data_IF_157509261527
#
_entry.id   IF_157509261527
#
_cell.length_a   1.000
_cell.length_b   1.000
_cell.length_c   1.000
_cell.angle_alpha   90.00
_cell.angle_beta   90.00
_cell.angle_gamma   90.00
#
_symmetry.space_group_name_H-M   'P 1'
#
loop_
_entity.id
_entity.type
_entity.pdbx_description
1 polymer ?
#
# COMPACT_ATOMS: atom_id res chain seq x y z
N UNK A 1 47.92 -21.27 -23.83
CA UNK A 1 48.14 -20.76 -23.48
C UNK A 1 46.27 -21.42 -23.40
N UNK A 2 45.80 -22.17 -21.97
CA UNK A 2 44.81 -22.74 -21.82
C UNK A 2 44.05 -21.89 -21.37
N UNK A 3 42.91 -22.49 -22.34
CA UNK A 3 41.31 -21.56 -21.81
C UNK A 3 41.01 -21.98 -20.53
N UNK A 4 40.80 -20.93 -19.45
CA UNK A 4 40.48 -21.26 -18.04
C UNK A 4 38.79 -21.44 -18.47
N UNK A 5 38.58 -22.56 -18.43
CA UNK A 5 37.00 -23.08 -18.39
C UNK A 5 36.60 -22.62 -16.91
N UNK A 6 35.72 -21.19 -17.35
CA UNK A 6 35.26 -21.05 -16.26
C UNK A 6 34.21 -21.53 -15.84
N UNK A 7 34.63 -22.42 -14.86
CA UNK A 7 33.69 -23.53 -13.97
C UNK A 7 32.68 -23.06 -13.05
N UNK A 8 31.66 -22.90 -13.34
CA UNK A 8 30.65 -22.31 -11.86
C UNK A 8 30.72 -23.40 -10.70
N UNK A 9 31.47 -22.42 -9.59
CA UNK A 9 31.20 -22.87 -8.23
C UNK A 9 29.95 -22.95 -7.92
N UNK A 10 29.94 -24.34 -7.94
CA UNK A 10 28.66 -24.78 -7.16
C UNK A 10 28.22 -24.30 -5.58
N UNK A 11 29.59 -24.72 -4.96
CA UNK A 11 30.00 -24.50 -3.66
C UNK A 11 28.95 -22.67 -3.47
N UNK A 12 29.79 -21.88 -4.08
CA UNK A 12 29.56 -20.63 -3.63
C UNK A 12 28.03 -20.52 -4.13
N UNK A 13 27.37 -21.13 -5.23
CA UNK A 13 26.02 -20.27 -5.53
C UNK A 13 25.01 -21.67 -4.45
N UNK A 14 25.41 -22.54 -3.41
CA UNK A 14 24.58 -22.92 -2.42
C UNK A 14 24.64 -22.32 -1.58
N UNK A 15 26.00 -21.62 -1.49
CA UNK A 15 25.67 -20.00 -0.12
C UNK A 15 24.62 -19.19 -0.56
N UNK A 16 24.67 -18.91 -2.21
CA UNK A 16 23.66 -17.57 -2.21
C UNK A 16 22.04 -18.39 -2.26
N UNK A 17 22.24 -19.66 -2.21
CA UNK A 17 21.00 -20.32 -2.15
C UNK A 17 20.61 -20.38 -0.65
N UNK A 18 21.20 -20.69 0.30
CA UNK A 18 20.94 -20.74 1.72
C UNK A 18 20.99 -19.42 2.36
N UNK A 19 21.86 -17.48 1.62
CA UNK A 19 21.01 -17.05 1.77
C UNK A 19 20.11 -16.44 1.52
N UNK A 20 19.60 -16.66 0.35
CA UNK A 20 18.01 -16.57 -0.15
C UNK A 20 17.34 -17.07 0.86
N UNK A 21 17.34 -18.27 1.40
CA UNK A 21 16.61 -18.67 2.69
C UNK A 21 16.27 -18.51 3.64
N UNK A 22 17.72 -18.05 4.24
CA UNK A 22 17.98 -17.27 5.63
C UNK A 22 17.17 -15.81 5.50
N UNK A 23 17.23 -15.11 4.44
CA UNK A 23 16.89 -13.54 3.96
C UNK A 23 15.44 -13.55 3.62
N UNK A 24 15.12 -14.63 2.98
CA UNK A 24 13.33 -14.83 3.19
C UNK A 24 12.83 -15.22 4.21
N UNK A 25 13.59 -16.18 5.36
CA UNK A 25 13.20 -16.47 6.38
C UNK A 25 12.96 -15.01 7.42
N UNK A 26 13.65 -14.36 7.36
CA UNK A 26 13.74 -12.87 8.49
C UNK A 26 12.83 -12.21 7.94
N UNK A 27 12.24 -12.12 7.02
CA UNK A 27 10.98 -11.46 5.82
C UNK A 27 12.08 -9.83 5.36
N UNK A 28 12.87 -10.06 4.64
CA UNK A 28 14.04 -8.78 3.65
C UNK A 28 12.68 -8.84 3.04
N UNK A 29 12.77 -7.03 2.33
CA UNK A 29 12.13 -6.66 1.49
C UNK A 29 12.58 -6.97 0.03
N UNK A 30 11.95 -7.09 -0.80
CA UNK A 30 12.10 -7.87 -2.37
C UNK A 30 13.48 -6.73 -3.02
N UNK A 31 13.53 -5.63 -2.41
CA UNK A 31 14.75 -4.91 -2.70
C UNK A 31 16.15 -5.51 -2.65
N UNK A 32 15.87 -5.75 -1.32
CA UNK A 32 17.33 -6.02 -0.43
C UNK A 32 17.34 -7.71 -0.90
N UNK A 33 16.28 -8.61 -1.36
CA UNK A 33 16.32 -9.90 -1.82
C UNK A 33 17.09 -9.77 -2.92
N UNK A 34 16.43 -9.30 -3.96
CA UNK A 34 16.75 -8.80 -5.60
C UNK A 34 18.73 -8.15 -5.72
N UNK A 35 18.64 -7.26 -5.11
CA UNK A 35 19.79 -6.48 -4.67
C UNK A 35 21.31 -7.75 -4.50
N UNK A 36 20.77 -7.99 -3.10
CA UNK A 36 21.99 -9.21 -2.45
C UNK A 36 21.97 -10.21 -3.45
N UNK A 37 21.27 -10.83 -4.03
CA UNK A 37 21.36 -11.80 -5.07
C UNK A 37 21.93 -11.56 -5.93
N UNK A 38 21.84 -10.92 -6.85
CA UNK A 38 22.09 -9.85 -8.03
C UNK A 38 24.21 -10.17 -7.82
N UNK A 39 24.20 -9.25 -6.60
CA UNK A 39 25.40 -9.24 -6.26
C UNK A 39 26.44 -10.51 -5.97
N UNK A 40 25.84 -11.43 -5.19
CA UNK A 40 26.21 -12.46 -4.86
C UNK A 40 26.61 -13.42 -6.04
N UNK A 41 25.70 -14.30 -6.56
CA UNK A 41 25.54 -14.42 -7.92
C UNK A 41 26.72 -14.02 -8.72
N UNK A 42 26.81 -12.47 -9.17
CA UNK A 42 28.49 -12.28 -9.92
C UNK A 42 29.59 -12.65 -8.97
N UNK A 43 29.24 -12.35 -8.07
CA UNK A 43 30.69 -12.27 -7.07
C UNK A 43 31.30 -14.12 -6.95
N UNK A 44 29.79 -14.81 -7.25
CA UNK A 44 30.19 -16.65 -7.25
C UNK A 44 31.00 -16.90 -8.45
N UNK A 45 31.21 -15.71 -9.35
CA UNK A 45 31.74 -15.70 -10.18
C UNK A 45 30.98 -16.22 -11.74
N UNK A 46 29.72 -16.06 -11.92
CA UNK A 46 28.78 -15.83 -13.06
C UNK A 46 28.88 -14.58 -13.67
N UNK A 47 29.16 -14.69 -15.37
CA UNK A 47 29.47 -13.64 -15.76
C UNK A 47 28.57 -12.51 -16.11
N UNK A 48 27.40 -12.27 -15.47
CA UNK A 48 26.38 -11.42 -15.32
C UNK A 48 26.60 -10.06 -15.22
N UNK A 49 25.89 -9.18 -16.50
CA UNK A 49 26.83 -7.74 -16.50
C UNK A 49 25.27 -6.54 -16.40
N UNK A 50 23.94 -7.48 -16.82
CA UNK A 50 22.60 -6.69 -16.56
C UNK A 50 21.59 -8.21 -16.28
N UNK A 51 20.92 -7.70 -15.37
CA UNK A 51 19.73 -8.86 -14.53
C UNK A 51 18.44 -7.38 -15.09
N UNK A 52 17.76 -8.03 -15.46
CA UNK A 52 16.15 -7.75 -15.08
C UNK A 52 14.95 -8.42 -14.64
N UNK A 53 14.25 -8.14 -13.63
CA UNK A 53 13.24 -8.78 -13.01
C UNK A 53 11.88 -8.07 -13.17
N UNK A 54 11.49 -8.61 -13.47
CA UNK A 54 9.55 -8.43 -13.16
C UNK A 54 9.07 -8.69 -12.75
N UNK A 55 7.73 -8.40 -12.05
CA UNK A 55 7.10 -9.52 -10.78
C UNK A 55 5.67 -8.80 -10.84
N UNK A 56 4.36 -10.00 -11.63
CA UNK A 56 3.39 -9.78 -11.62
C UNK A 56 2.65 -10.32 -10.38
N UNK A 57 1.94 -8.90 -9.26
CA UNK A 57 1.33 -8.93 -8.28
C UNK A 57 0.60 -8.16 -7.76
N UNK A 58 -0.57 -8.71 -6.80
CA UNK A 58 -1.97 -8.08 -6.36
C UNK A 58 -1.27 -6.91 -5.31
N UNK A 59 -0.30 -5.51 -5.68
CA UNK A 59 0.01 -5.07 -4.94
C UNK A 59 -1.10 -3.86 -5.10
N UNK A 60 -1.57 -2.93 -4.06
CA UNK A 60 -2.84 -2.02 -3.97
C UNK A 60 -2.82 -0.68 -4.58
N UNK A 61 -1.59 -0.65 -4.63
CA UNK A 61 -0.96 0.49 -5.74
C UNK A 61 -0.17 0.61 -6.84
N UNK A 62 0.11 -0.61 -7.18
CA UNK A 62 1.07 -0.90 -8.42
C UNK A 62 0.85 -2.47 -8.98
N UNK A 63 0.94 -2.71 -10.09
CA UNK A 63 0.29 -3.52 -10.97
C UNK A 63 1.69 -4.66 -11.35
N UNK A 64 2.90 -3.60 -11.43
CA UNK A 64 4.06 -4.55 -11.69
C UNK A 64 5.25 -3.65 -10.55
N UNK A 65 6.15 -4.46 -10.37
CA UNK A 65 7.42 -4.11 -9.96
C UNK A 65 8.62 -4.33 -10.92
N UNK A 66 9.36 -3.70 -11.12
CA UNK A 66 10.49 -3.98 -11.60
C UNK A 66 11.75 -3.57 -11.12
N UNK A 67 12.71 -4.74 -11.04
CA UNK A 67 14.64 -4.22 -10.91
C UNK A 67 15.41 -4.49 -12.06
N UNK A 68 15.90 -3.50 -12.33
CA UNK A 68 17.07 -3.64 -13.19
C UNK A 68 18.24 -3.65 -12.31
N UNK A 69 19.28 -4.87 -12.08
CA UNK A 69 20.44 -4.55 -11.66
C UNK A 69 21.79 -4.68 -12.59
N UNK A 70 22.85 -3.21 -12.46
CA UNK A 70 24.14 -3.88 -13.40
C UNK A 70 25.04 -3.77 -12.77
N UNK A 71 26.14 -4.16 -12.92
CA UNK A 71 27.03 -4.80 -12.62
C UNK A 71 27.87 -3.48 -12.03
N UNK A 72 27.69 -2.21 -12.96
CA UNK A 72 28.30 -0.72 -12.75
C UNK A 72 27.49 0.03 -11.73
N UNK A 73 26.29 0.42 -11.90
CA UNK A 73 25.45 0.92 -10.86
C UNK A 73 24.75 0.35 -9.80
N UNK A 74 24.72 -0.72 -9.66
CA UNK A 74 23.54 -1.89 -8.83
C UNK A 74 22.25 -1.66 -9.30
N UNK A 75 21.49 -1.42 -8.37
CA UNK A 75 19.54 -1.49 -9.10
C UNK A 75 19.10 -0.15 -8.86
N UNK A 76 18.30 -0.30 -9.50
CA UNK A 76 17.21 0.29 -10.14
C UNK A 76 16.00 -0.21 -10.24
N UNK A 77 14.93 0.81 -9.44
CA UNK A 77 13.68 -0.05 -9.42
C UNK A 77 12.21 0.96 -9.80
N UNK A 78 11.45 0.08 -10.47
CA UNK A 78 10.75 1.09 -11.36
C UNK A 78 9.10 0.54 -10.95
N UNK A 79 8.26 1.40 -10.68
CA UNK A 79 7.12 1.01 -10.13
C UNK A 79 6.12 1.44 -10.85
N UNK A 80 4.81 0.34 -11.40
CA UNK A 80 3.95 1.39 -12.29
C UNK A 80 2.48 0.86 -11.52
N UNK A 81 1.66 1.97 -11.80
CA UNK A 81 0.36 2.49 -11.11
C UNK A 81 -0.93 1.90 -11.84
N UNK A 82 -1.96 1.84 -11.48
CA UNK A 82 -3.16 1.66 -12.49
C UNK A 82 -2.85 2.36 -13.98
N UNK A 83 -2.71 2.00 -14.89
CA UNK A 83 -2.87 2.84 -16.37
C UNK A 83 -4.31 2.65 -16.62
N UNK A 84 -4.97 3.82 -16.44
CA UNK A 84 -6.65 3.48 -17.12
C UNK A 84 -6.86 2.62 -18.39
N UNK A 85 -7.34 2.03 -18.78
CA UNK A 85 -7.67 0.60 -19.49
C UNK A 85 -7.50 1.02 -21.00
N UNK A 86 -6.38 -0.22 -21.40
CA UNK A 86 -7.42 -0.15 -22.92
C UNK A 86 -5.82 -0.20 -24.29
N UNK A 87 -4.89 0.43 -24.14
CA UNK A 87 -3.19 0.50 -25.20
C UNK A 87 -2.53 -0.61 -24.47
N UNK A 88 -2.53 -1.70 -25.32
CA UNK A 88 -1.77 -2.64 -25.76
C UNK A 88 -1.02 -1.75 -26.57
N UNK A 89 0.54 -1.42 -25.79
CA UNK A 89 1.83 -0.43 -26.62
C UNK A 89 2.44 -1.87 -27.46
N UNK A 90 2.10 -1.40 -28.94
CA UNK A 90 3.17 -2.10 -29.78
C UNK A 90 4.60 -2.74 -29.37
N UNK A 91 5.01 -2.10 -28.83
CA UNK A 91 6.34 -2.68 -28.15
C UNK A 91 6.50 -3.89 -27.59
N UNK A 92 5.49 -4.40 -26.64
CA UNK A 92 4.53 -5.24 -26.02
C UNK A 92 4.86 -6.82 -26.78
N UNK A 93 3.84 -6.77 -27.47
CA UNK A 93 3.54 -7.48 -28.50
C UNK A 93 5.02 -7.81 -29.01
N UNK A 94 6.20 -7.56 -29.35
CA UNK A 94 7.78 -7.44 -29.86
C UNK A 94 8.52 -7.75 -28.67
N UNK A 95 8.44 -7.80 -27.68
CA UNK A 95 8.87 -8.70 -26.53
C UNK A 95 9.57 -9.95 -26.56
N UNK A 96 10.61 -10.38 -26.14
CA UNK A 96 11.39 -11.90 -25.82
C UNK A 96 9.96 -12.68 -24.82
N UNK A 97 9.53 -11.81 -23.64
CA UNK A 97 8.63 -12.64 -22.81
C UNK A 97 7.39 -12.72 -23.24
N UNK A 98 6.72 -11.68 -24.41
CA UNK A 98 5.58 -12.13 -24.38
C UNK A 98 5.42 -13.23 -25.43
N UNK A 99 6.58 -13.54 -26.40
CA UNK A 99 6.91 -14.63 -27.33
C UNK A 99 7.32 -16.21 -26.36
N UNK A 100 7.95 -16.06 -25.13
CA UNK A 100 7.76 -16.96 -24.44
C UNK A 100 6.63 -17.49 -23.71
N UNK A 101 5.74 -16.23 -23.47
CA UNK A 101 3.94 -16.83 -23.01
C UNK A 101 3.46 -17.61 -24.45
N UNK A 102 3.01 -16.96 -25.54
CA UNK A 102 2.95 -17.11 -26.69
C UNK A 102 2.77 -18.38 -27.20
N UNK A 103 4.18 -19.07 -26.85
CA UNK A 103 4.38 -20.29 -27.33
C UNK A 103 5.14 -21.02 -26.12
N UNK A 104 4.29 -21.30 -24.91
CA UNK A 104 4.03 -21.77 -24.16
C UNK A 104 5.62 -22.29 -23.51
N UNK A 105 6.96 -21.08 -24.11
CA UNK A 105 8.37 -22.05 -23.38
C UNK A 105 8.32 -20.84 -22.22
N UNK A 106 9.51 -21.99 -21.15
CA UNK A 106 9.89 -21.22 -20.11
C UNK A 106 11.05 -20.39 -20.10
N UNK A 107 11.67 -20.60 -21.15
CA UNK A 107 13.49 -19.82 -21.21
C UNK A 107 13.44 -19.97 -22.56
N UNK A 108 14.19 -19.00 -23.25
CA UNK A 108 14.87 -18.83 -24.30
C UNK A 108 16.23 -18.11 -24.08
N UNK A 109 17.69 -18.48 -24.89
CA UNK A 109 18.55 -17.75 -25.33
C UNK A 109 18.77 -17.29 -26.86
N UNK A 110 19.06 -15.89 -27.03
CA UNK A 110 19.85 -15.51 -27.91
C UNK A 110 21.04 -15.08 -27.71
N UNK A 111 22.17 -15.23 -28.95
CA UNK A 111 23.04 -14.29 -29.09
C UNK A 111 22.95 -13.07 -29.56
N UNK A 112 23.80 -11.97 -29.21
CA UNK A 112 23.04 -10.69 -30.12
C UNK A 112 24.15 -10.40 -30.66
N UNK A 113 23.76 -10.70 -31.72
CA UNK A 113 24.96 -10.19 -32.68
C UNK A 113 25.37 -8.85 -32.50
N UNK A 114 26.57 -8.03 -33.14
CA UNK A 114 27.16 -6.84 -32.87
C UNK A 114 26.33 -6.02 -33.82
N UNK A 115 25.60 -5.82 -34.73
CA UNK A 115 24.90 -5.31 -36.02
C UNK A 115 24.17 -6.49 -36.77
N UNK A 116 23.14 -5.78 -37.90
CA UNK A 116 21.85 -6.37 -38.50
C UNK A 116 21.13 -6.53 -37.87
N UNK A 117 19.46 -6.65 -38.39
CA UNK A 117 18.42 -6.61 -37.54
C UNK A 117 18.24 -7.21 -36.18
N UNK A 118 17.72 -6.59 -35.38
CA UNK A 118 17.35 -7.14 -34.10
C UNK A 118 16.12 -8.09 -34.19
N UNK A 119 16.01 -9.03 -33.52
CA UNK A 119 14.37 -9.98 -33.32
C UNK A 119 13.65 -9.44 -32.61
N UNK A 120 14.41 -8.53 -31.81
CA UNK A 120 13.49 -8.12 -30.65
C UNK A 120 13.80 -6.61 -30.37
N UNK A 121 12.94 -5.46 -30.38
CA UNK A 121 13.12 -4.26 -29.98
C UNK A 121 14.71 -3.77 -29.15
N UNK A 122 14.17 -4.96 -27.94
CA UNK A 122 15.09 -4.60 -26.62
C UNK A 122 16.52 -4.86 -27.32
N UNK A 123 16.95 -5.88 -28.18
CA UNK A 123 18.07 -5.91 -28.50
C UNK A 123 18.67 -5.22 -28.93
N UNK A 124 18.50 -3.89 -29.89
CA UNK A 124 18.85 -2.44 -30.21
C UNK A 124 19.62 -1.86 -28.84
N UNK A 125 18.87 -1.83 -27.77
CA UNK A 125 19.32 -1.41 -26.46
C UNK A 125 20.07 -2.00 -26.12
N UNK A 126 20.23 -3.46 -25.57
CA UNK A 126 21.45 -4.53 -25.22
C UNK A 126 22.87 -4.13 -26.24
N UNK A 127 22.55 -4.07 -27.44
CA UNK A 127 24.04 -4.05 -28.12
C UNK A 127 24.62 -2.36 -28.00
N UNK A 128 24.01 -1.56 -27.56
CA UNK A 128 24.60 -0.63 -27.31
C UNK A 128 25.27 -0.22 -25.89
N UNK A 129 24.54 -1.33 -24.75
CA UNK A 129 25.30 -1.66 -23.62
C UNK A 129 26.11 -2.62 -23.90
N UNK A 130 27.05 -3.44 -25.32
CA UNK A 130 27.72 -4.10 -25.57
C UNK A 130 27.67 -5.69 -24.92
N UNK A 131 26.00 -6.24 -24.76
CA UNK A 131 25.73 -7.19 -24.31
C UNK A 131 25.96 -8.10 -25.55
N UNK A 132 26.57 -9.41 -25.23
CA UNK A 132 26.74 -10.84 -26.40
C UNK A 132 25.68 -11.79 -26.41
N UNK A 133 25.19 -11.92 -24.93
CA UNK A 133 24.02 -12.85 -24.95
C UNK A 133 23.13 -12.80 -24.05
N UNK A 134 21.79 -12.98 -24.23
CA UNK A 134 20.64 -12.93 -23.15
C UNK A 134 20.00 -14.26 -23.34
N UNK A 135 19.42 -14.65 -21.90
CA UNK A 135 19.02 -15.14 -21.63
C UNK A 135 17.54 -14.92 -20.68
N UNK A 136 16.79 -15.05 -21.46
CA UNK A 136 15.31 -14.97 -20.73
C UNK A 136 14.21 -15.63 -20.47
N UNK A 137 13.81 -15.54 -19.27
CA UNK A 137 12.47 -16.35 -18.32
C UNK A 137 11.28 -16.13 -18.12
N UNK A 138 10.22 -17.24 -18.05
CA UNK A 138 9.31 -16.92 -17.12
C UNK A 138 9.28 -18.24 -16.65
N UNK A 139 8.78 -17.59 -15.08
CA UNK A 139 8.90 -18.21 -13.76
C UNK A 139 6.90 -18.17 -13.38
N UNK A 140 6.15 -19.05 -13.59
CA UNK A 140 4.64 -19.06 -13.18
C UNK A 140 5.30 -19.16 -11.45
N UNK A 141 3.73 -18.27 -10.97
CA UNK A 141 3.81 -18.98 -9.00
C UNK A 141 2.55 -19.29 -9.19
N UNK A 142 2.25 -21.24 -8.97
CA UNK A 142 1.25 -21.97 -9.10
C UNK A 142 0.67 -22.06 -10.62
N UNK A 143 0.16 -23.43 -10.45
CA UNK A 143 -0.77 -23.48 -11.53
C UNK A 143 -1.64 -22.92 -12.39
N UNK A 144 -1.58 -22.28 -13.54
CA UNK A 144 -1.97 -21.50 -14.38
C UNK A 144 -2.61 -20.03 -13.74
N UNK A 145 -1.70 -19.23 -12.92
CA UNK A 145 -2.07 -18.09 -12.20
C UNK A 145 -0.88 -17.06 -13.36
N UNK A 146 -1.35 -15.76 -13.70
CA UNK A 146 -0.84 -15.13 -13.88
C UNK A 146 0.23 -14.33 -13.46
N UNK A 147 0.52 -14.73 -12.12
CA UNK A 147 0.98 -14.43 -11.21
C UNK A 147 2.40 -14.73 -11.33
N UNK A 148 3.52 -14.12 -11.32
CA UNK A 148 4.97 -14.81 -11.35
C UNK A 148 6.11 -13.56 -11.43
N UNK A 149 7.25 -14.46 -11.44
CA UNK A 149 8.73 -14.12 -11.79
C UNK A 149 8.86 -13.39 -13.53
N UNK A 150 9.13 -12.61 -13.94
CA UNK A 150 9.94 -12.71 -15.60
C UNK A 150 11.13 -12.07 -15.42
N UNK A 151 12.37 -12.06 -16.46
CA UNK A 151 13.68 -11.57 -16.20
C UNK A 151 14.24 -11.94 -17.30
N UNK A 152 15.34 -11.38 -17.58
CA UNK A 152 16.65 -11.84 -18.20
C UNK A 152 17.87 -11.80 -17.43
N UNK A 153 19.07 -12.72 -17.71
CA UNK A 153 20.19 -12.83 -18.01
C UNK A 153 20.86 -12.26 -18.80
N UNK A 154 22.09 -10.97 -18.71
CA UNK A 154 22.94 -10.85 -19.86
C UNK A 154 24.14 -10.69 -19.55
N UNK A 155 25.19 -10.76 -20.55
CA UNK A 155 26.48 -11.16 -20.41
C UNK A 155 27.14 -10.47 -21.34
N UNK A 156 28.18 -9.74 -21.42
CA UNK A 156 29.46 -8.56 -21.82
C UNK A 156 30.54 -9.83 -22.40
N UNK A 157 30.71 -11.46 -22.09
CA UNK A 157 31.35 -11.88 -22.57
C UNK A 157 31.56 -12.80 -23.75
N UNK A 158 32.26 -12.38 -25.12
CA UNK A 158 32.13 -12.42 -26.34
C UNK A 158 31.72 -13.89 -26.53
N UNK A 159 32.19 -14.92 -25.38
CA UNK A 159 31.93 -16.59 -25.43
C UNK A 159 30.19 -16.33 -25.10
N UNK A 160 29.59 -15.68 -24.68
CA UNK A 160 28.34 -15.41 -23.87
C UNK A 160 28.21 -16.44 -22.41
N UNK A 161 27.14 -17.26 -22.21
CA UNK A 161 26.91 -18.12 -21.19
C UNK A 161 27.35 -19.77 -21.91
N UNK A 162 27.71 -20.58 -20.73
CA UNK A 162 27.64 -21.61 -21.16
C UNK A 162 26.40 -22.30 -20.92
N UNK A 163 26.48 -24.11 -20.89
CA UNK A 163 25.26 -25.01 -20.69
C UNK A 163 25.29 -24.70 -19.41
N UNK A 164 26.30 -25.34 -18.49
CA UNK A 164 25.91 -25.35 -17.38
C UNK A 164 26.08 -23.82 -16.12
N UNK A 165 26.15 -22.77 -17.34
CA UNK A 165 26.10 -21.60 -16.73
C UNK A 165 24.56 -21.34 -16.65
N UNK A 166 23.93 -21.59 -17.82
CA UNK A 166 22.43 -21.67 -17.99
C UNK A 166 21.74 -22.21 -17.08
N UNK A 167 22.36 -23.66 -16.63
CA UNK A 167 21.71 -24.35 -15.94
C UNK A 167 21.76 -24.21 -14.44
N UNK A 168 23.09 -23.52 -14.40
CA UNK A 168 23.21 -22.55 -12.64
C UNK A 168 22.35 -21.51 -12.67
N UNK A 169 22.00 -20.57 -13.68
CA UNK A 169 21.17 -19.33 -13.55
C UNK A 169 20.19 -19.79 -13.25
N UNK A 170 19.14 -20.78 -14.28
CA UNK A 170 18.04 -21.26 -14.17
C UNK A 170 17.72 -22.11 -12.99
N UNK A 171 18.69 -22.85 -11.97
CA UNK A 171 18.65 -23.01 -10.89
C UNK A 171 18.43 -22.27 -9.76
N UNK A 172 19.11 -21.02 -9.89
CA UNK A 172 19.51 -20.09 -9.02
C UNK A 172 18.00 -19.27 -8.73
N UNK A 173 17.47 -19.02 -10.35
CA UNK A 173 16.41 -18.12 -10.34
C UNK A 173 15.04 -19.24 -9.95
N UNK A 174 14.89 -20.46 -9.21
CA UNK A 174 13.87 -21.13 -8.83
C UNK A 174 13.76 -20.75 -7.23
N UNK A 175 15.33 -20.68 -6.27
CA UNK A 175 15.69 -20.16 -5.22
C UNK A 175 15.20 -18.72 -5.32
N UNK A 176 15.61 -17.66 -5.97
CA UNK A 176 14.99 -16.27 -6.08
C UNK A 176 13.73 -16.38 -5.82
N UNK A 177 12.42 -17.05 -6.98
CA UNK A 177 11.24 -16.88 -7.28
C UNK A 177 10.84 -17.24 -6.22
N UNK A 178 11.08 -18.45 -5.10
CA UNK A 178 10.55 -18.66 -4.05
C UNK A 178 10.93 -17.47 -2.44
N UNK A 179 11.91 -16.82 -2.86
CA UNK A 179 12.34 -15.94 -1.35
C UNK A 179 11.94 -14.58 -1.87
N UNK A 180 11.49 -14.43 -3.84
CA UNK A 180 10.62 -13.37 -4.03
C UNK A 180 9.20 -13.28 -3.73
N UNK A 181 7.85 -14.48 -4.28
CA UNK A 181 7.32 -14.61 -4.03
C UNK A 181 7.08 -14.22 -2.27
N UNK A 182 7.98 -14.79 -1.02
CA UNK A 182 7.38 -14.80 0.30
C UNK A 182 7.76 -13.21 0.61
N UNK A 183 8.72 -12.54 0.23
CA UNK A 183 8.62 -11.34 0.45
C UNK A 183 7.38 -10.28 -0.05
N UNK A 184 7.32 -10.78 -1.09
CA UNK A 184 5.85 -9.98 -1.51
C UNK A 184 4.56 -10.68 -0.06
N UNK A 185 4.07 -11.83 -0.95
CA UNK A 185 3.21 -12.26 0.36
C UNK A 185 3.33 -11.45 1.30
N UNK A 186 4.33 -11.23 2.32
CA UNK A 186 4.50 -10.54 3.40
C UNK A 186 4.22 -8.79 3.28
N UNK A 187 4.59 -8.33 2.26
CA UNK A 187 4.44 -6.99 2.24
C UNK A 187 3.05 -7.00 1.39
N UNK A 188 2.15 -7.92 1.42
CA UNK A 188 0.70 -8.05 0.43
C UNK A 188 0.05 -8.37 1.83
N UNK A 189 0.51 -9.12 3.04
CA UNK A 189 -0.48 -9.06 3.94
C UNK A 189 -0.46 -8.10 5.40
N UNK A 190 0.82 -7.16 4.75
CA UNK A 190 0.86 -5.98 5.99
C UNK A 190 0.56 -4.99 5.16
N UNK A 191 0.08 -4.74 3.37
CA UNK A 191 -0.25 -3.79 3.16
C UNK A 191 -2.09 -3.34 3.11
N UNK A 192 -2.26 -4.90 3.42
CA UNK A 192 -3.75 -5.60 3.21
C UNK A 192 -4.56 -5.13 4.50
N UNK A 193 -3.47 -5.90 5.69
CA UNK A 193 -3.65 -5.07 7.31
C UNK A 193 -3.81 -3.85 7.41
N UNK A 194 -2.91 -3.38 7.06
CA UNK A 194 -2.76 -2.06 7.17
C UNK A 194 -3.74 -0.88 6.51
N UNK A 195 -4.25 -1.21 5.42
CA UNK A 195 -5.25 -0.25 4.78
C UNK A 195 -6.23 -0.64 5.44
N UNK A 196 -7.00 -1.99 5.84
CA UNK A 196 -8.44 -1.93 6.33
C UNK A 196 -8.39 -2.24 7.99
N UNK A 197 -7.57 -2.49 8.31
CA UNK A 197 -7.36 -2.01 9.79
C UNK A 197 -7.01 -1.05 10.46
N UNK A 198 -5.90 -0.32 9.89
CA UNK A 198 -4.97 0.64 10.39
C UNK A 198 -3.70 0.23 10.97
N UNK A 199 -2.94 1.29 11.02
CA UNK A 199 -1.37 1.42 10.95
C UNK A 199 -1.03 0.28 12.11
N UNK A 200 -1.30 0.49 13.04
CA UNK A 200 -1.06 -0.58 14.73
C UNK A 200 -1.78 -1.43 14.67
N UNK A 201 -2.78 -1.14 14.54
CA UNK A 201 -3.69 -2.73 14.73
C UNK A 201 -3.30 -3.43 13.96
N UNK A 202 -3.41 -2.86 12.74
CA UNK A 202 -2.72 -3.93 11.50
C UNK A 202 -1.46 -4.72 12.03
N UNK A 203 -0.61 -4.24 12.60
CA UNK A 203 0.97 -4.49 12.48
C UNK A 203 0.85 -5.81 14.39
N UNK A 204 -0.20 -5.42 15.02
CA UNK A 204 -0.62 -6.36 16.19
C UNK A 204 -1.08 -7.57 15.72
N UNK A 205 -2.03 -7.59 15.02
CA UNK A 205 -2.62 -8.71 14.29
C UNK A 205 -0.95 -9.63 13.64
N UNK A 206 -0.93 -8.89 12.81
CA UNK A 206 0.64 -9.58 12.38
C UNK A 206 1.23 -10.33 13.24
N UNK A 207 1.45 -9.73 14.31
CA UNK A 207 2.32 -10.14 15.36
C UNK A 207 2.43 -11.34 16.25
N UNK A 208 0.46 -11.68 15.86
CA UNK A 208 -0.04 -12.93 16.49
C UNK A 208 -0.99 -11.89 17.08
N UNK A 209 -1.42 -11.12 17.67
CA UNK A 209 -2.35 -10.82 19.10
C UNK A 209 -3.89 -10.68 17.71
N UNK A 210 -4.11 -12.26 17.68
CA UNK A 210 -5.45 -12.46 17.09
C UNK A 210 -6.47 -13.53 17.90
N UNK A 211 -6.45 -14.01 19.28
CA UNK A 211 -6.85 -14.22 19.92
C UNK A 211 -8.58 -13.01 20.46
N UNK A 212 -9.35 -13.46 21.07
CA UNK A 212 -10.12 -13.43 21.61
C UNK A 212 -10.11 -12.76 22.94
N UNK A 213 -10.56 -11.29 23.25
CA UNK A 213 -9.65 -11.08 24.38
C UNK A 213 -8.37 -10.30 24.42
N UNK A 214 -7.66 -10.87 23.14
CA UNK A 214 -5.89 -9.87 23.39
C UNK A 214 -6.18 -8.80 23.44
N UNK A 215 -6.12 -7.65 24.01
CA UNK A 215 -5.99 -5.88 23.85
C UNK A 215 -5.41 -5.57 25.25
N UNK A 216 -5.57 -4.62 25.43
CA UNK A 216 -4.90 -3.79 26.57
C UNK A 216 -5.76 -2.62 27.15
N UNK A 217 -5.97 -2.06 28.06
CA UNK A 217 -6.77 -0.77 28.80
C UNK A 217 -5.45 0.41 29.04
N UNK A 218 -5.48 0.99 27.51
CA UNK A 218 -5.21 2.17 27.58
C UNK A 218 -5.89 3.58 27.87
N UNK A 219 -4.98 4.63 28.06
CA UNK A 219 -5.98 5.60 28.09
C UNK A 219 -5.72 6.43 26.24
N UNK A 220 -7.22 6.67 25.88
CA UNK A 220 -6.88 7.32 25.06
C UNK A 220 -7.41 8.42 24.40
N UNK A 221 -6.91 9.54 24.00
CA UNK A 221 -7.97 10.55 23.32
C UNK A 221 -8.91 9.98 22.09
N UNK A 222 -9.85 10.46 22.10
CA UNK A 222 -10.94 9.96 21.31
C UNK A 222 -11.91 10.90 20.40
N UNK A 223 -11.80 10.82 18.85
CA UNK A 223 -12.41 11.74 18.11
C UNK A 223 -13.24 10.82 17.30
N UNK A 224 -15.11 11.10 17.33
CA UNK A 224 -15.66 10.98 16.32
C UNK A 224 -15.93 11.57 15.62
N UNK A 225 -16.01 11.60 14.41
CA UNK A 225 -16.46 12.96 13.17
C UNK A 225 -17.80 11.83 11.97
N UNK A 226 -18.83 12.39 12.12
CA UNK A 226 -19.79 12.14 11.07
C UNK A 226 -20.25 13.33 10.13
N UNK A 227 -20.81 12.43 8.48
CA UNK A 227 -21.24 13.69 7.87
C UNK A 227 -22.22 13.77 8.18
N UNK A 228 -22.79 15.40 8.02
CA UNK A 228 -24.34 15.95 8.36
C UNK A 228 -24.95 15.70 7.53
N UNK A 229 -26.27 15.04 7.55
CA UNK A 229 -26.98 15.37 6.64
C UNK A 229 -27.07 14.23 5.37
N UNK A 230 -25.87 12.77 5.32
CA UNK A 230 -25.59 11.78 4.10
C UNK A 230 -26.30 11.41 3.73
N UNK A 231 -27.61 10.66 4.53
CA UNK A 231 -28.51 10.02 4.03
C UNK A 231 -29.13 11.10 2.70
N UNK A 232 -29.54 12.36 2.89
CA UNK A 232 -30.17 12.82 2.24
C UNK A 232 -28.98 13.00 0.61
N UNK A 233 -27.98 13.11 0.88
CA UNK A 233 -26.75 13.12 -0.26
C UNK A 233 -27.11 11.38 -1.27
N UNK A 234 -27.21 10.36 -0.13
CA UNK A 234 -27.07 9.52 -1.09
C UNK A 234 -28.63 9.05 -1.36
N UNK A 235 -29.81 9.80 -0.97
CA UNK A 235 -30.93 9.76 -1.80
C UNK A 235 -31.10 10.36 -3.27
N UNK A 236 -30.33 11.61 -3.04
CA UNK A 236 -30.23 12.68 -4.09
C UNK A 236 -29.18 12.56 -5.05
N UNK A 237 -27.91 12.13 -4.72
CA UNK A 237 -26.97 12.04 -5.63
C UNK A 237 -26.83 10.70 -5.95
N UNK A 238 -27.08 10.19 -7.56
CA UNK A 238 -26.94 8.72 -7.77
C UNK A 238 -25.87 7.75 -7.06
N UNK A 239 -25.71 6.70 -6.39
CA UNK A 239 -24.70 5.74 -6.24
C UNK A 239 -23.36 6.00 -6.25
N UNK A 240 -22.78 6.37 -7.49
CA UNK A 240 -21.34 7.01 -7.70
C UNK A 240 -21.20 8.30 -6.97
N UNK A 241 -21.55 8.98 -7.51
CA UNK A 241 -21.58 10.57 -6.93
C UNK A 241 -21.66 10.58 -5.49
N UNK A 242 -22.09 10.06 -4.24
CA UNK A 242 -22.47 9.95 -3.25
C UNK A 242 -21.29 9.07 -3.05
N UNK A 243 -20.83 7.77 -3.27
CA UNK A 243 -19.24 7.65 -3.02
C UNK A 243 -18.35 8.38 -3.09
N UNK A 244 -18.04 9.01 -4.06
CA UNK A 244 -17.26 10.06 -4.61
C UNK A 244 -17.62 11.09 -3.27
N UNK A 245 -18.16 11.47 -2.77
CA UNK A 245 -18.44 12.91 -2.08
C UNK A 245 -18.19 12.34 -0.72
N UNK A 246 -18.51 11.45 -0.32
CA UNK A 246 -18.34 10.29 0.46
C UNK A 246 -16.45 10.40 0.91
N UNK A 247 -15.92 10.16 -0.11
CA UNK A 247 -14.44 9.68 -0.38
C UNK A 247 -13.44 11.14 -0.20
N UNK A 248 -14.11 12.32 -0.71
CA UNK A 248 -13.34 13.55 -0.77
C UNK A 248 -13.87 13.88 0.41
N UNK A 249 -15.00 13.57 1.61
CA UNK A 249 -15.36 14.10 2.84
C UNK A 249 -14.21 13.62 3.69
N UNK A 250 -13.91 12.42 3.64
CA UNK A 250 -12.79 11.29 4.25
C UNK A 250 -11.50 11.76 4.38
N UNK A 251 -11.04 12.23 2.94
CA UNK A 251 -10.04 12.67 2.58
C UNK A 251 -9.51 14.09 3.42
N UNK A 252 -10.81 15.04 3.47
CA UNK A 252 -10.70 16.16 4.04
C UNK A 252 -10.78 16.48 5.31
N UNK A 253 -11.72 14.96 6.24
CA UNK A 253 -12.50 15.28 7.29
C UNK A 253 -11.17 14.70 8.43
N UNK A 254 -11.26 13.24 7.83
CA UNK A 254 -10.45 11.72 8.42
C UNK A 254 -8.60 11.79 8.40
N UNK A 255 -8.33 12.55 6.96
CA UNK A 255 -6.82 12.14 6.92
C UNK A 255 -6.00 12.92 7.92
N UNK A 256 -6.43 13.73 8.09
CA UNK A 256 -5.73 15.05 9.19
C UNK A 256 -5.68 14.11 10.09
N UNK A 257 -6.40 13.49 11.22
CA UNK A 257 -6.04 12.96 12.20
C UNK A 257 -5.16 11.29 12.09
N UNK A 258 -5.32 11.01 10.57
CA UNK A 258 -3.85 9.63 10.18
C UNK A 258 -3.17 10.19 10.19
N UNK A 259 -2.69 11.37 9.80
CA UNK A 259 -1.24 11.84 9.57
C UNK A 259 -0.85 12.70 11.01
N UNK A 260 -1.38 13.23 12.02
CA UNK A 260 -1.05 13.89 13.06
C UNK A 260 -0.96 12.58 14.09
N UNK A 261 -1.07 11.59 13.78
CA UNK A 261 -0.33 10.10 14.98
C UNK A 261 -1.92 9.98 15.53
N UNK A 262 -2.81 9.91 15.06
CA UNK A 262 -3.98 9.43 15.19
C UNK A 262 -4.36 8.10 14.46
N UNK A 263 -5.45 7.07 14.88
CA UNK A 263 -5.37 5.96 14.19
C UNK A 263 -7.34 5.98 14.03
N UNK A 264 -7.06 5.36 12.61
CA UNK A 264 -8.61 5.78 12.32
C UNK A 264 -8.83 4.37 12.25
N UNK A 265 -9.70 3.72 13.64
CA UNK A 265 -10.28 2.39 13.68
C UNK A 265 -10.93 1.85 12.94
N UNK A 266 -12.32 2.68 12.39
CA UNK A 266 -13.23 2.27 11.70
C UNK A 266 -14.20 3.68 10.97
N UNK A 267 -14.59 2.84 10.26
CA UNK A 267 -15.55 3.89 9.11
C UNK A 267 -16.91 3.48 9.67
N UNK A 268 -18.07 4.49 10.23
CA UNK A 268 -18.91 4.03 10.59
C UNK A 268 -20.37 4.11 9.68
N UNK A 269 -20.54 3.90 8.67
CA UNK A 269 -21.24 4.66 7.67
C UNK A 269 -20.74 5.76 7.04
N UNK A 270 -20.91 7.01 7.15
CA UNK A 270 -20.62 8.01 6.85
C UNK A 270 -19.63 9.51 8.13
N UNK A 271 -19.19 8.26 9.01
CA UNK A 271 -18.58 8.50 10.11
C UNK A 271 -17.43 7.90 10.35
N UNK A 272 -16.01 8.55 11.26
CA UNK A 272 -14.95 7.59 11.50
C UNK A 272 -15.66 7.47 13.25
N UNK A 273 -14.22 6.95 13.70
CA UNK A 273 -13.70 6.96 14.95
C UNK A 273 -12.29 6.45 14.66
N UNK A 274 -11.54 7.92 15.47
CA UNK A 274 -9.91 7.39 15.72
C UNK A 274 -9.77 7.55 17.28
N UNK A 275 -8.73 7.43 17.33
CA UNK A 275 -7.71 6.71 18.72
C UNK A 275 -6.27 7.25 18.30
N UNK A 276 -5.91 7.99 19.62
CA UNK A 276 -4.56 8.47 20.00
C UNK A 276 -3.79 7.50 21.24
N UNK A 277 -4.00 6.73 21.07
CA UNK A 277 -3.55 5.66 22.28
C UNK A 277 -2.49 6.86 23.27
N UNK A 278 -2.53 6.48 24.29
CA UNK A 278 -1.89 7.60 25.15
C UNK A 278 -1.59 6.64 27.08
N UNK A 279 -0.50 6.98 27.24
CA UNK A 279 -0.33 6.66 28.73
C UNK A 279 -1.00 7.10 29.38
N UNK A 280 -1.15 6.71 30.92
CA UNK A 280 -2.00 6.93 31.91
C UNK A 280 -1.55 8.50 32.44
N UNK A 281 -0.43 8.84 32.74
CA UNK A 281 0.09 9.90 32.72
C UNK A 281 0.21 11.36 32.44
N UNK A 282 0.17 12.44 32.94
CA UNK A 282 -0.52 13.53 32.41
C UNK A 282 0.19 14.03 31.00
N UNK A 283 1.49 13.58 30.46
CA UNK A 283 2.39 14.26 29.53
C UNK A 283 1.90 13.61 28.45
N UNK A 284 1.97 12.62 28.10
CA UNK A 284 1.45 11.62 27.11
C UNK A 284 -0.33 11.90 27.06
N UNK A 285 -1.28 11.64 28.12
CA UNK A 285 -2.32 12.67 27.45
C UNK A 285 -2.58 13.72 27.16
N UNK A 286 -1.64 15.10 27.64
CA UNK A 286 -1.78 16.15 26.66
C UNK A 286 -1.18 16.30 25.17
N UNK A 287 -0.08 15.27 25.16
CA UNK A 287 0.64 15.35 23.48
C UNK A 287 -0.41 14.48 22.60
N UNK A 288 -1.44 13.82 23.29
CA UNK A 288 -2.49 13.05 22.60
C UNK A 288 -3.47 14.04 22.13
N UNK A 289 -4.19 14.86 23.23
CA UNK A 289 -5.46 15.70 23.04
C UNK A 289 -4.36 16.58 22.24
N UNK A 290 -3.37 17.04 22.27
CA UNK A 290 -3.41 18.02 21.85
C UNK A 290 -2.68 18.11 20.13
N UNK A 291 -2.40 16.96 19.98
CA UNK A 291 -2.12 16.14 18.54
C UNK A 291 -3.45 16.20 17.88
N UNK A 292 -4.89 15.57 18.42
CA UNK A 292 -5.92 15.49 18.06
C UNK A 292 -6.63 16.89 18.13
N UNK A 293 -6.43 17.99 18.83
CA UNK A 293 -6.91 19.26 18.52
C UNK A 293 -6.32 20.36 16.55
N UNK A 294 -4.95 19.74 17.07
CA UNK A 294 -4.30 20.22 15.40
C UNK A 294 -4.54 19.31 14.73
N UNK A 295 -4.84 18.14 14.71
CA UNK A 295 -6.01 17.69 13.48
C UNK A 295 -7.05 18.16 13.37
N UNK A 296 -7.87 18.52 14.22
CA UNK A 296 -8.73 19.18 14.16
C UNK A 296 -8.84 20.54 13.46
N UNK A 297 -7.82 21.32 13.51
CA UNK A 297 -8.08 22.57 12.68
C UNK A 297 -7.78 22.11 11.43
N UNK A 298 -6.91 21.31 11.22
CA UNK A 298 -6.35 21.16 9.73
C UNK A 298 -7.35 20.77 9.31
N UNK A 299 -8.32 19.32 9.61
CA UNK A 299 -9.61 18.96 9.20
C UNK A 299 -10.66 19.99 8.43
N UNK A 300 -10.97 20.94 9.65
CA UNK A 300 -11.06 22.32 9.62
C UNK A 300 -11.42 23.32 7.96
N UNK A 301 -9.79 23.13 8.24
CA UNK A 301 -9.16 24.31 6.89
C UNK A 301 -9.58 23.41 5.84
N UNK A 302 -9.61 21.88 5.37
CA UNK A 302 -9.43 21.15 4.23
C UNK A 302 -11.13 20.78 3.81
N UNK A 303 -11.74 20.81 4.95
CA UNK A 303 -13.42 21.14 4.23
C UNK A 303 -13.44 22.42 4.24
N UNK A 304 -13.34 23.42 4.51
CA UNK A 304 -13.65 24.73 4.10
C UNK A 304 -12.67 24.84 2.82
N UNK A 305 -11.84 24.73 2.14
CA UNK A 305 -11.46 24.17 0.70
C UNK A 305 -11.96 23.49 0.17
N UNK A 306 -12.45 22.54 0.42
CA UNK A 306 -13.36 21.17 -0.36
C UNK A 306 -14.89 22.06 -0.65
N UNK A 307 -15.67 22.50 0.47
CA UNK A 307 -16.54 23.44 0.73
C UNK A 307 -16.20 24.85 -0.73
N UNK A 308 -15.46 25.39 -0.72
CA UNK A 308 -15.06 26.07 -2.17
C UNK A 308 -15.07 25.62 -3.30
N UNK A 309 -14.85 24.53 -3.44
CA UNK A 309 -14.27 23.83 -4.78
C UNK A 309 -15.59 23.75 -5.45
N UNK A 310 -16.84 22.78 -4.08
CA UNK A 310 -17.46 22.23 -4.26
C UNK A 310 -18.82 23.47 -4.88
N UNK A 311 -18.61 24.73 -3.70
CA UNK A 311 -19.50 25.47 -4.75
C UNK A 311 -19.32 26.18 -6.11
N UNK A 312 -17.97 26.13 -6.23
CA UNK A 312 -17.45 26.63 -7.82
C UNK A 312 -18.07 25.49 -8.25
N UNK A 313 -18.08 24.27 -8.42
CA UNK A 313 -18.57 23.30 -8.74
C UNK A 313 -20.24 23.93 -9.21
N UNK A 314 -20.80 24.02 -8.64
CA UNK A 314 -22.35 24.38 -8.83
C UNK A 314 -22.96 22.91 -7.31
N UNK A 315 -21.94 22.67 -6.84
CA UNK A 315 -22.45 20.74 -5.73
C UNK A 315 -22.89 22.24 -4.04
N UNK A 316 -23.31 21.24 -3.41
CA UNK A 316 -24.27 21.54 -2.04
C UNK A 316 -22.61 21.30 -1.01
N UNK A 317 -22.66 22.35 -0.36
CA UNK A 317 -21.48 22.21 1.23
C UNK A 317 -21.74 21.31 1.84
N UNK A 318 -20.44 20.62 1.87
CA UNK A 318 -20.77 19.23 2.94
C UNK A 318 -20.35 19.87 4.33
N UNK A 319 -21.41 19.25 5.34
CA UNK A 319 -21.49 20.12 6.81
C UNK A 319 -20.81 18.63 7.49
N UNK A 320 -20.43 18.44 9.06
CA UNK A 320 -20.03 17.64 9.75
C UNK A 320 -20.24 18.01 11.42
N UNK A 321 -20.01 16.97 12.01
CA UNK A 321 -19.93 17.01 13.39
C UNK A 321 -18.97 16.31 14.15
N UNK A 322 -18.00 17.40 14.98
CA UNK A 322 -16.46 15.97 15.82
C UNK A 322 -17.28 16.23 17.35
N UNK A 323 -16.89 14.88 17.40
CA UNK A 323 -17.15 14.82 19.10
C UNK A 323 -15.57 14.63 19.49
N UNK A 324 -15.10 15.37 20.58
CA UNK A 324 -13.65 14.95 21.45
C UNK A 324 -13.48 14.51 22.75
N UNK A 325 -13.06 13.58 23.33
CA UNK A 325 -12.68 13.14 24.84
C UNK A 325 -11.74 12.53 24.69
N UNK A 326 -11.20 12.08 26.04
CA UNK A 326 -10.34 11.27 26.45
C UNK A 326 -10.58 10.18 27.57
N UNK A 327 -10.18 9.21 27.66
CA UNK A 327 -11.07 8.32 28.89
C UNK A 327 -10.12 6.87 28.27
N UNK A 328 -10.14 6.50 29.82
CA UNK A 328 -9.80 4.97 29.38
C UNK A 328 -10.64 3.67 28.22
N UNK A 329 -9.81 3.03 27.09
CA UNK A 329 -10.23 2.25 26.46
C UNK A 329 -9.64 0.80 26.51
N UNK A 330 -10.81 -0.05 26.21
CA UNK A 330 -10.45 -1.52 26.49
C UNK A 330 -9.49 -1.53 24.17
N UNK A 331 -8.85 -1.45 24.15
CA UNK A 331 -7.75 -1.48 22.60
C UNK A 331 -7.65 -2.88 22.10
N UNK A 332 -8.33 -3.38 21.50
CA UNK A 332 -7.82 -5.44 21.23
C UNK A 332 -8.89 -5.72 20.37
N UNK A 333 -9.05 -7.03 20.19
CA UNK A 333 -9.66 -8.10 19.68
C UNK A 333 -10.85 -8.36 20.37
N UNK A 334 -12.26 -8.17 19.52
CA UNK A 334 -13.61 -8.64 19.89
C UNK A 334 -14.22 -8.75 18.82
N UNK A 335 -15.29 -10.22 19.20
CA UNK A 335 -15.77 -10.69 17.84
C UNK A 335 -16.42 -12.16 18.11
N UNK A 336 -16.68 -12.74 16.94
CA UNK A 336 -17.08 -14.30 17.03
C UNK A 336 -15.89 -15.15 17.18
N UNK A 337 -16.18 -16.40 16.95
CA UNK A 337 -14.70 -17.06 17.65
C UNK A 337 -14.11 -16.84 15.72
N UNK A 338 -14.55 -16.82 14.83
CA UNK A 338 -13.56 -17.18 13.84
C UNK A 338 -13.99 -15.55 13.01
N UNK A 339 -13.96 -14.93 13.62
CA UNK A 339 -14.74 -13.34 12.95
C UNK A 339 -14.43 -12.40 14.12
N UNK A 340 -13.16 -11.49 13.87
CA UNK A 340 -12.31 -10.79 15.35
C UNK A 340 -12.42 -9.09 14.53
N UNK A 341 -13.06 -8.51 15.33
CA UNK A 341 -12.92 -7.04 14.63
C UNK A 341 -11.82 -6.38 16.14
N UNK A 342 -10.93 -5.71 15.52
CA UNK A 342 -9.63 -4.86 16.12
C UNK A 342 -10.00 -3.30 16.60
N UNK A 343 -11.12 -3.29 17.68
CA UNK A 343 -11.06 -1.28 17.94
C UNK A 343 -11.16 -1.31 19.19
N UNK A 344 -11.61 -0.55 19.93
CA UNK A 344 -11.75 0.53 21.01
C UNK A 344 -13.10 -0.12 21.37
N UNK A 345 -12.63 -0.14 22.87
CA UNK A 345 -14.72 -0.61 23.28
C UNK A 345 -14.62 0.05 24.85
N UNK A 346 -15.19 0.74 25.23
CA UNK A 346 -15.92 0.79 27.04
C UNK A 346 -16.69 2.39 27.00
N UNK A 347 -16.36 2.64 27.90
CA UNK A 347 -17.65 3.79 28.33
C UNK A 347 -17.03 4.93 27.25
N UNK A 348 -15.54 5.43 27.30
CA UNK A 348 -15.22 6.83 26.82
C UNK A 348 -15.56 6.54 25.37
N UNK A 349 -15.36 5.28 24.45
CA UNK A 349 -16.25 5.41 23.20
C UNK A 349 -17.92 5.94 23.09
N UNK A 350 -18.24 5.42 23.89
CA UNK A 350 -19.86 5.83 24.08
C UNK A 350 -20.33 6.94 24.52
N UNK A 351 -18.99 8.18 25.31
CA UNK A 351 -19.06 9.11 25.66
C UNK A 351 -18.92 10.07 24.51
N UNK A 352 -17.66 9.90 24.06
CA UNK A 352 -17.29 10.40 22.21
C UNK A 352 -18.40 10.47 21.31
N UNK A 353 -19.14 9.53 21.27
CA UNK A 353 -20.18 9.23 19.96
C UNK A 353 -21.47 10.17 20.67
N UNK A 354 -21.80 10.05 21.70
CA UNK A 354 -22.63 11.06 22.64
C UNK A 354 -22.49 12.76 22.08
N UNK A 355 -21.46 12.82 22.32
CA UNK A 355 -20.49 14.17 22.07
C UNK A 355 -20.65 14.62 20.82
N UNK A 356 -20.34 13.86 19.97
CA UNK A 356 -20.58 13.95 18.40
C UNK A 356 -21.89 14.53 18.23
N UNK A 357 -22.56 13.46 18.93
CA UNK A 357 -24.64 13.66 18.41
C UNK A 357 -24.75 15.55 19.25
N UNK A 358 -24.16 15.68 19.66
CA UNK A 358 -24.34 17.30 20.70
C UNK A 358 -24.30 18.17 19.96
N UNK A 359 -22.93 18.15 18.71
CA UNK A 359 -22.60 19.07 17.87
C UNK A 359 -23.98 19.33 17.14
N UNK A 360 -24.88 18.74 17.16
CA UNK A 360 -26.02 18.87 16.38
C UNK A 360 -27.25 19.97 17.07
N UNK A 361 -27.16 19.84 18.70
CA UNK A 361 -27.93 20.03 19.51
C UNK A 361 -27.69 21.96 19.26
N UNK A 362 -26.05 22.26 19.66
CA UNK A 362 -25.05 23.20 19.94
C UNK A 362 -25.38 23.70 18.21
N UNK A 363 -25.74 23.21 17.29
CA UNK A 363 -24.78 23.91 16.28
C UNK A 363 -24.06 24.29 16.16
N UNK A 364 -22.64 23.13 16.47
CA UNK A 364 -21.27 23.48 16.61
C UNK A 364 -20.87 22.53 15.71
N UNK A 365 -20.12 22.99 14.66
CA UNK A 365 -18.92 21.52 13.79
C UNK A 365 -18.17 21.20 15.44
N UNK A 366 -17.63 21.24 16.33
CA UNK A 366 -16.42 20.48 16.90
C UNK A 366 -16.83 20.87 18.92
N UNK A 367 -17.09 19.85 19.18
CA UNK A 367 -17.51 19.63 20.51
C UNK A 367 -16.10 18.83 21.39
N UNK A 368 -16.31 19.04 22.76
CA UNK A 368 -15.33 18.63 23.25
C UNK A 368 -15.77 18.15 24.75
N UNK A 369 -15.71 17.04 25.49
CA UNK A 369 -15.38 16.92 26.83
C UNK A 369 -14.83 18.32 27.76
N UNK A 370 -15.19 18.58 28.99
CA UNK A 370 -14.26 18.97 29.99
C UNK A 370 -12.86 18.47 30.33
N UNK A 371 -12.69 17.08 30.26
CA UNK A 371 -11.82 16.49 30.42
C UNK A 371 -10.69 16.78 29.51
N UNK A 372 -11.07 16.42 28.06
CA UNK A 372 -10.30 16.64 26.65
C UNK A 372 -9.80 17.86 26.87
N UNK A 373 -10.90 19.05 27.19
CA UNK A 373 -10.43 20.50 27.09
C UNK A 373 -9.19 20.59 27.96
N UNK A 374 -9.00 20.37 29.34
CA UNK A 374 -8.24 20.68 30.18
C UNK A 374 -6.78 20.00 30.31
N UNK A 375 -6.48 19.10 28.69
CA UNK A 375 -5.32 18.66 28.58
C UNK A 375 -5.22 19.28 27.24
N UNK A 376 -5.53 20.28 26.39
CA UNK A 376 -4.81 20.78 25.63
C UNK A 376 -4.43 22.23 25.51
N UNK A 377 -5.05 22.88 26.70
CA UNK A 377 -5.18 24.40 26.76
C UNK A 377 -5.43 25.22 25.75
N UNK A 378 -5.20 26.25 25.70
CA UNK A 378 -6.34 27.17 24.88
C UNK A 378 -7.47 28.10 25.36
N UNK A 379 -8.38 28.57 24.80
CA UNK A 379 -9.23 29.02 25.08
C UNK A 379 -10.47 28.26 24.32
N UNK A 380 -11.35 27.83 25.23
CA UNK A 380 -12.20 26.76 25.10
C UNK A 380 -14.23 27.90 25.75
N UNK A 381 -15.01 27.81 24.99
CA UNK A 381 -16.02 28.04 25.37
C UNK A 381 -17.22 27.03 25.95
N UNK A 382 -17.61 27.31 26.75
CA UNK A 382 -18.71 26.44 27.61
C UNK A 382 -19.87 26.48 27.16
N UNK A 383 -20.36 25.22 26.42
CA UNK A 383 -21.76 25.33 25.72
C UNK A 383 -22.58 25.13 26.51
N UNK A 384 -22.49 23.98 27.79
CA UNK A 384 -23.42 23.73 28.76
C UNK A 384 -23.34 22.37 29.45
N UNK A 385 -23.92 21.68 30.29
CA UNK A 385 -23.96 20.31 31.09
C UNK A 385 -24.71 19.59 30.87
N UNK A 386 -24.36 18.45 30.15
CA UNK A 386 -25.60 17.16 29.81
C UNK A 386 -25.24 16.29 30.52
N UNK A 387 -26.44 15.14 30.64
CA UNK A 387 -26.45 13.74 31.47
C UNK A 387 -25.94 12.86 30.20
N UNK A 388 -25.61 12.34 30.08
CA UNK A 388 -25.07 11.34 28.89
C UNK A 388 -25.41 9.71 29.18
N UNK A 389 -25.99 9.42 28.60
CA UNK A 389 -26.97 7.86 29.48
C UNK A 389 -25.85 7.39 29.89
N UNK A 390 -26.06 7.08 30.93
CA UNK A 390 -24.96 5.80 31.42
C UNK A 390 -23.67 6.24 31.91
N UNK A 391 -23.19 8.00 32.00
CA UNK A 391 -22.59 8.34 33.03
C UNK A 391 -23.47 9.23 33.38
N UNK A 392 -22.84 8.45 35.31
CA UNK A 392 -23.40 9.01 36.29
C UNK A 392 -23.29 10.24 36.59
N UNK A 393 -22.18 11.25 36.43
CA UNK A 393 -22.05 12.60 36.37
C UNK A 393 -22.58 13.43 35.00
N UNK A 394 -22.73 14.64 35.75
CA UNK A 394 -23.09 15.68 34.43
C UNK A 394 -21.73 15.72 33.91
N UNK A 395 -21.95 16.03 32.03
CA UNK A 395 -20.20 16.20 31.32
C UNK A 395 -20.57 17.70 31.03
N UNK A 396 -19.77 18.60 31.14
CA UNK A 396 -19.54 20.08 30.60
C UNK A 396 -18.76 19.56 29.67
N UNK A 397 -19.70 20.36 28.14
CA UNK A 397 -19.69 20.39 26.77
C UNK A 397 -19.17 21.52 26.71
N UNK A 398 -17.80 21.87 26.06
CA UNK A 398 -17.15 22.97 25.52
C UNK A 398 -16.76 22.67 24.07
N UNK A 399 -16.67 23.78 23.11
CA UNK A 399 -16.30 24.19 22.02
C UNK A 399 -14.72 25.08 21.75
N UNK A 400 -14.22 24.43 20.97
CA UNK A 400 -12.63 25.35 20.71
C UNK A 400 -12.66 26.58 20.18
N UNK A 401 -12.06 27.64 20.43
CA UNK A 401 -12.24 28.73 20.04
C UNK A 401 -10.94 28.45 18.31
N UNK A 402 -12.01 28.93 17.51
CA UNK A 402 -11.37 28.68 15.85
C UNK A 402 -9.89 29.79 16.03
N UNK A 403 -8.63 29.33 15.61
CA UNK A 403 -8.26 30.10 15.11
C UNK A 403 -8.06 30.58 13.93
N UNK A 404 -7.49 31.85 13.34
CA UNK A 404 -7.49 31.97 12.28
C UNK A 404 -6.26 30.92 11.45
N UNK A 405 -7.01 30.44 10.50
CA UNK A 405 -5.97 29.49 9.70
C UNK A 405 -5.03 30.03 9.33
N UNK A 406 -3.66 29.83 9.72
CA UNK A 406 -2.21 29.66 9.28
C UNK A 406 -1.66 28.52 8.39
N UNK A 407 -2.29 28.50 7.29
CA UNK A 407 -1.39 27.56 6.65
C UNK A 407 -0.07 27.00 6.37
N UNK A 408 0.45 26.51 6.93
CA UNK A 408 2.06 25.99 6.79
C UNK A 408 1.52 25.06 6.14
N UNK A 409 1.84 25.07 4.65
CA UNK A 409 2.08 24.26 3.45
C UNK A 409 3.45 24.00 3.20
N UNK A 410 3.76 23.06 4.16
CA UNK A 410 5.08 21.80 3.60
C UNK A 410 3.96 20.62 3.07
N UNK A 411 4.25 20.16 1.62
CA UNK A 411 5.44 19.01 1.55
C UNK A 411 5.03 19.32 -0.07
N UNK A 412 5.71 19.53 -1.40
CA UNK A 412 5.98 19.63 -2.74
C UNK A 412 5.36 17.95 -3.40
N UNK A 413 4.24 17.65 -3.59
CA UNK A 413 4.16 16.62 -4.11
C UNK A 413 5.25 16.87 -5.39
N UNK A 414 6.65 16.20 -5.92
CA UNK A 414 6.76 15.68 -7.16
C UNK A 414 6.54 14.41 -7.87
N UNK A 415 5.51 14.38 -8.33
CA UNK A 415 4.86 13.46 -9.32
C UNK A 415 6.03 14.14 -10.32
N UNK A 416 6.82 12.58 -10.48
CA UNK A 416 7.79 12.45 -11.23
C UNK A 416 7.23 11.00 -11.97
N UNK A 417 6.45 11.72 -13.17
CA UNK A 417 5.94 10.44 -14.32
C UNK A 417 7.18 10.06 -14.74
N UNK A 418 7.80 8.46 -14.47
CA UNK A 418 8.87 7.93 -15.48
C UNK A 418 8.24 8.05 -16.59
N UNK A 419 8.56 7.96 -17.90
CA UNK A 419 7.84 7.75 -18.90
C UNK A 419 8.53 6.82 -19.30
N UNK A 420 7.83 5.58 -19.25
CA UNK A 420 8.16 4.57 -20.37
C UNK A 420 8.25 2.76 -19.42
N UNK A 421 7.24 2.39 -19.46
CA UNK A 421 6.92 0.77 -19.17
C UNK A 421 8.56 -0.16 -19.53
N UNK A 422 9.11 -0.49 -19.11
CA UNK A 422 9.79 -2.09 -19.67
C UNK A 422 8.68 -2.83 -20.07
N UNK A 423 9.16 -3.85 -21.24
CA UNK A 423 8.37 -4.64 -22.04
C UNK A 423 8.14 -6.05 -20.88
N UNK A 424 9.08 -6.21 -20.46
CA UNK A 424 8.58 -7.15 -19.00
C UNK A 424 6.92 -6.74 -18.40
N UNK A 425 7.24 -6.07 -17.87
CA UNK A 425 6.00 -5.07 -17.16
C UNK A 425 4.64 -5.25 -17.51
N UNK A 426 4.89 -4.64 -19.16
CA UNK A 426 3.48 -4.42 -20.39
C UNK A 426 2.97 -6.35 -20.17
N UNK A 427 4.02 -7.07 -20.46
CA UNK A 427 3.44 -8.79 -20.40
C UNK A 427 2.67 -8.86 -19.40
N UNK A 428 3.24 -9.01 -18.43
CA UNK A 428 2.26 -9.14 -17.40
C UNK A 428 0.96 -8.86 -16.60
N UNK A 429 0.73 -7.32 -17.32
CA UNK A 429 -0.58 -6.87 -17.68
C UNK A 429 -1.29 -7.35 -18.32
N UNK A 430 -1.42 -7.29 -19.54
CA UNK A 430 -2.02 -7.84 -20.43
C UNK A 430 -2.38 -9.33 -20.61
N UNK A 431 -1.29 -10.10 -20.06
CA UNK A 431 -1.80 -11.74 -19.57
C UNK A 431 -2.80 -11.74 -18.51
N UNK A 432 -2.39 -10.79 -17.84
CA UNK A 432 -3.88 -10.90 -16.72
C UNK A 432 -5.19 -10.73 -17.45
N UNK A 433 -5.01 -9.48 -17.92
CA UNK A 433 -6.71 -9.30 -18.39
C UNK A 433 -7.55 -10.08 -19.66
N UNK A 434 -6.20 -10.49 -20.37
CA UNK A 434 -6.87 -11.77 -21.32
C UNK A 434 -7.14 -12.77 -20.95
N UNK A 435 -6.96 -13.36 -19.90
CA UNK A 435 -7.37 -14.58 -18.77
C UNK A 435 -8.27 -13.85 -18.16
N UNK A 436 -8.41 -13.00 -17.60
CA UNK A 436 -9.99 -12.64 -17.34
C UNK A 436 -10.77 -12.08 -18.31
N UNK A 437 -10.68 -11.64 -19.00
CA UNK A 437 -12.17 -12.12 -20.62
C UNK A 437 -12.21 -13.52 -20.99
N UNK A 438 -11.20 -14.42 -21.18
CA UNK A 438 -11.44 -16.04 -21.14
C UNK A 438 -12.22 -16.07 -20.12
N UNK A 439 -11.82 -15.92 -19.05
CA UNK A 439 -12.90 -16.55 -17.92
C UNK A 439 -14.24 -16.07 -17.26
N UNK A 440 -14.44 -15.26 -18.10
CA UNK A 440 -15.89 -15.24 -18.17
C UNK A 440 -16.72 -16.48 -18.76
N UNK A 441 -17.99 -17.06 -18.15
CA UNK A 441 -18.78 -17.83 -19.03
C UNK A 441 -19.76 -16.60 -19.79
N UNK A 442 -19.74 -17.53 -20.99
CA UNK A 442 -20.83 -16.63 -21.79
C UNK A 442 -22.56 -16.98 -21.13
N UNK A 443 -22.51 -16.67 -20.43
CA UNK A 443 -24.08 -16.66 -19.39
C UNK A 443 -25.02 -15.85 -20.67
N UNK A 444 -24.91 -16.32 -22.07
CA UNK A 444 -26.28 -16.04 -22.45
C UNK A 444 -26.79 -16.70 -23.66
N UNK A 445 -27.37 -17.58 -23.57
CA UNK A 445 -28.62 -18.10 -24.65
C UNK A 445 -28.86 -19.54 -23.54
N UNK A 446 -29.80 -19.04 -22.93
CA UNK A 446 -31.39 -20.09 -22.68
C UNK A 446 -32.10 -19.24 -22.29
N UNK A 447 -33.09 -18.43 -23.16
CA UNK A 447 -34.20 -18.38 -23.23
C UNK A 447 -34.88 -17.69 -24.64
N UNK A 448 -35.50 -19.06 -25.12
CA UNK A 448 -36.36 -19.21 -26.20
C UNK A 448 -37.75 -19.93 -25.64
#
# INVERSE_FOLDING_TARGET
>A
MGTIESTVSTILLDRVAEWLTNSSLAGDDLENIVRGFCERIAAAGLPIVRVHLTFSMLHPLYDALSFTWRRASGVTIEGFRHTAAGQKPDRFLQSPYYYLLDNNLQHIRRRIPADGPAEFPVFIDLRQERITDYLAFVQPFGDGSVQGMMGSWSTDSHAGFTDDMIDALLRMQNHLAVAAKMAVLGKLANNMLTTYLGGDAGKRVLNGQIRRGDGETIRAALVMGDMRQSTMYAEKEGRQAYIDTLNQFFDAIAAPFNKNGGEILSFLGDGFLAVYPCGRHKDPSKIACQAALSAVHQAQARVAELNRERIDAGLSKVSYGIGLHVGNVMFGNVGLKDRLTFSAFGSAVNEVQRLQSLTKKYSSEVVASQAFAGYCGGEWRTLGEEKLRGVRQKVTVLQPHVPTPVLHVEEKFRDVAPTGLSEAEQVILLHRDARKQASKPSVEKFMQ
#
